data_IF_276834199109
#
_entry.id   IF_276834199109
#
_cell.length_a   1.000
_cell.length_b   1.000
_cell.length_c   1.000
_cell.angle_alpha   90.00
_cell.angle_beta   90.00
_cell.angle_gamma   90.00
#
_symmetry.space_group_name_H-M   'P 1'
#
loop_
_entity.id
_entity.type
_entity.pdbx_description
1 polymer ?
#
# COMPACT_ATOMS: atom_id res chain seq x y z
N UNK A 1 0.28 -7.18 8.22
CA UNK A 1 1.53 -6.47 7.76
C UNK A 1 2.80 -7.43 8.27
N UNK A 2 3.52 -7.85 7.59
CA UNK A 2 4.81 -8.47 7.93
C UNK A 2 5.65 -7.85 8.63
N UNK A 3 7.17 -8.93 9.89
CA UNK A 3 7.99 -7.80 10.34
C UNK A 3 9.18 -7.10 9.31
N UNK A 4 9.23 -8.12 8.43
CA UNK A 4 10.33 -7.54 7.61
C UNK A 4 9.62 -6.01 6.60
N UNK A 5 8.51 -6.08 6.35
CA UNK A 5 7.50 -4.90 6.03
C UNK A 5 8.05 -3.65 6.77
N UNK A 6 7.30 -4.05 7.93
CA UNK A 6 7.36 -3.57 8.99
C UNK A 6 8.44 -2.46 9.36
N UNK A 7 9.78 -3.03 9.43
CA UNK A 7 11.10 -2.55 9.42
C UNK A 7 12.07 -2.11 8.74
N UNK A 8 11.21 -2.03 7.54
CA UNK A 8 11.64 -1.29 6.14
C UNK A 8 11.00 -0.14 5.83
N UNK A 9 9.92 0.64 6.80
CA UNK A 9 9.17 1.54 6.81
C UNK A 9 7.79 1.22 5.66
N UNK A 10 7.16 0.24 6.20
CA UNK A 10 6.14 0.11 5.39
C UNK A 10 4.66 0.93 6.01
N UNK A 11 5.09 0.98 7.49
CA UNK A 11 4.29 2.21 8.02
C UNK A 11 4.12 3.60 7.07
N UNK A 12 4.98 4.36 6.86
CA UNK A 12 4.85 5.50 5.80
C UNK A 12 4.80 5.29 4.65
N UNK A 13 4.46 3.84 4.10
CA UNK A 13 3.96 4.10 3.14
C UNK A 13 2.36 4.19 2.80
N UNK A 14 2.00 3.27 4.20
CA UNK A 14 0.58 2.98 4.27
C UNK A 14 0.01 4.50 4.68
N UNK A 15 0.88 5.30 5.97
CA UNK A 15 0.07 6.76 6.06
C UNK A 15 0.05 7.45 4.80
N UNK A 16 1.25 7.32 3.92
CA UNK A 16 0.80 8.05 2.32
C UNK A 16 -0.06 7.60 1.50
N UNK A 17 -0.43 6.33 1.21
CA UNK A 17 -1.78 5.82 0.87
C UNK A 17 -2.95 6.01 1.39
N UNK A 18 -3.17 6.25 2.86
CA UNK A 18 -4.06 7.11 3.39
C UNK A 18 -4.60 8.78 3.16
N UNK A 19 -3.51 9.36 3.13
CA UNK A 19 -3.52 10.66 2.68
C UNK A 19 -3.99 11.00 1.35
N UNK A 20 -3.83 9.99 0.52
CA UNK A 20 -3.59 10.01 -1.17
C UNK A 20 -5.28 9.59 -1.56
N UNK A 21 -5.41 8.71 -0.69
CA UNK A 21 -6.94 8.12 -0.87
C UNK A 21 -8.12 8.88 -0.07
N UNK A 22 -7.52 9.57 1.23
CA UNK A 22 -8.36 9.75 1.84
C UNK A 22 -9.27 9.39 2.79
N UNK A 23 -8.96 7.62 3.28
CA UNK A 23 -9.18 6.52 3.81
C UNK A 23 -8.57 5.87 4.84
N UNK A 24 -9.28 5.67 5.54
CA UNK A 24 -8.60 4.76 6.97
C UNK A 24 -8.17 3.40 6.31
N UNK A 25 -6.89 2.65 7.04
CA UNK A 25 -7.30 1.07 6.57
C UNK A 25 -8.40 0.59 7.40
N UNK A 26 -8.87 -0.30 6.36
CA UNK A 26 -9.82 -1.33 6.16
C UNK A 26 -11.06 -0.52 6.10
N UNK A 27 -11.16 0.55 5.68
CA UNK A 27 -12.19 1.35 4.91
C UNK A 27 -12.20 1.47 3.45
N UNK A 28 -13.23 2.01 2.69
CA UNK A 28 -13.46 2.52 1.17
C UNK A 28 -12.98 3.75 1.17
N UNK A 29 -12.44 4.01 -0.21
CA UNK A 29 -12.56 5.54 -0.67
C UNK A 29 -14.15 6.21 -0.97
N UNK A 30 -14.13 7.18 -0.56
CA UNK A 30 -15.41 7.91 -0.90
C UNK A 30 -15.89 7.93 -2.48
N UNK A 31 -15.21 7.28 -3.16
CA UNK A 31 -15.64 7.20 -4.36
C UNK A 31 -15.74 5.22 -5.02
N UNK A 32 -15.59 5.12 -3.88
CA UNK A 32 -15.98 3.26 -4.01
C UNK A 32 -14.69 2.51 -4.88
N UNK A 33 -13.56 3.65 -5.53
CA UNK A 33 -12.73 3.18 -6.03
C UNK A 33 -11.54 1.78 -5.83
N UNK A 34 -11.58 2.27 -4.74
CA UNK A 34 -10.19 1.47 -3.93
C UNK A 34 -11.20 1.28 -2.72
N UNK A 35 -10.26 -0.22 -1.94
CA UNK A 35 -10.46 -0.58 -0.61
C UNK A 35 -9.19 -0.52 -0.40
N UNK A 36 -9.15 0.19 0.59
CA UNK A 36 -7.68 0.08 1.45
C UNK A 36 -7.25 -0.92 2.49
N UNK A 37 -6.81 -2.28 2.52
CA UNK A 37 -7.26 -3.83 3.34
C UNK A 37 -5.50 -3.31 3.91
N UNK A 38 -4.86 -3.82 5.15
CA UNK A 38 -3.33 -4.27 5.18
C UNK A 38 -3.69 -6.00 5.54
N UNK A 39 -2.79 -6.26 4.71
CA UNK A 39 -2.81 -7.85 4.32
C UNK A 39 -1.59 -8.29 5.23
N UNK A 40 -1.74 -9.56 6.11
CA UNK A 40 -0.59 -10.35 6.71
C UNK A 40 0.55 -10.60 5.45
N UNK A 41 1.77 -11.36 6.17
CA UNK A 41 2.71 -11.42 5.20
C UNK A 41 2.75 -12.58 4.38
N UNK A 42 3.14 -12.25 2.95
CA UNK A 42 2.98 -12.70 1.77
C UNK A 42 4.12 -13.44 1.39
N UNK A 43 5.09 -13.89 2.30
CA UNK A 43 6.32 -14.67 2.05
C UNK A 43 6.95 -13.75 1.06
N UNK A 44 7.04 -12.59 0.65
CA UNK A 44 7.78 -12.01 -0.46
C UNK A 44 8.63 -11.02 0.16
N UNK A 45 9.44 -11.19 1.08
CA UNK A 45 10.16 -10.57 2.02
C UNK A 45 11.34 -9.64 1.16
N UNK A 46 11.92 -10.32 0.03
CA UNK A 46 12.78 -9.87 -0.67
C UNK A 46 12.21 -8.79 -1.37
N UNK A 47 11.36 -8.20 -1.59
CA UNK A 47 10.12 -7.33 -2.04
C UNK A 47 9.56 -6.08 -1.32
N UNK A 48 9.79 -6.64 0.27
CA UNK A 48 9.28 -5.83 0.60
C UNK A 48 9.71 -4.10 1.20
N UNK A 49 8.87 -3.38 1.12
CA UNK A 49 8.05 -2.67 1.14
C UNK A 49 6.83 -2.88 0.40
N UNK A 50 6.35 -4.06 0.09
CA UNK A 50 4.96 -4.00 -0.81
C UNK A 50 3.87 -3.78 -1.09
N UNK A 51 3.29 -3.33 -1.88
CA UNK A 51 1.78 -2.70 -2.31
C UNK A 51 1.10 -3.85 -3.38
N UNK A 52 -0.29 -4.25 -2.94
CA UNK A 52 -0.76 -5.38 -3.94
C UNK A 52 -2.02 -4.38 -4.24
N UNK A 53 -2.23 -4.16 -5.32
CA UNK A 53 -3.60 -3.35 -6.29
C UNK A 53 -3.79 -4.49 -7.06
N UNK A 54 -5.40 -4.72 -6.90
CA UNK A 54 -6.14 -6.20 -7.88
C UNK A 54 -5.24 -6.87 -7.74
N UNK A 55 -4.62 -7.42 -9.21
CA UNK A 55 -3.75 -8.43 -9.31
C UNK A 55 -2.18 -8.17 -9.07
N UNK A 56 -1.66 -6.89 -9.60
CA UNK A 56 -0.41 -6.32 -9.64
C UNK A 56 0.03 -6.40 -8.07
N UNK A 57 1.71 -6.64 -8.02
CA UNK A 57 2.26 -6.59 -7.06
C UNK A 57 3.55 -5.63 -7.28
N UNK A 58 3.48 -4.42 -6.56
CA UNK A 58 4.07 -3.46 -6.70
C UNK A 58 5.04 -3.70 -5.34
N UNK A 59 6.87 -4.28 -5.45
CA UNK A 59 7.29 -4.44 -4.85
C UNK A 59 8.68 -2.92 -4.54
N UNK A 60 9.27 -2.86 -3.13
CA UNK A 60 10.08 -1.69 -3.44
C UNK A 60 9.52 -0.24 -3.44
N UNK A 61 8.19 -0.13 -2.57
CA UNK A 61 7.48 0.72 -2.30
C UNK A 61 7.93 1.69 -1.35
N UNK A 62 8.19 3.28 -1.99
CA UNK A 62 8.35 4.57 -1.21
C UNK A 62 6.98 5.12 -1.28
N UNK A 63 7.13 6.01 -0.12
CA UNK A 63 5.53 7.12 -0.14
C UNK A 63 5.75 8.00 -1.41
N UNK A 64 6.89 7.96 -2.08
CA UNK A 64 6.89 9.08 -3.45
C UNK A 64 6.20 8.26 -4.17
N UNK A 65 6.61 6.73 -4.64
CA UNK A 65 5.96 5.65 -6.07
C UNK A 65 4.71 6.07 -5.77
N UNK A 66 3.90 5.87 -4.54
CA UNK A 66 3.06 5.29 -4.22
C UNK A 66 1.80 6.14 -4.87
N UNK A 67 1.69 8.00 -4.67
CA UNK A 67 1.19 8.61 -5.30
C UNK A 67 1.30 8.90 -6.84
N UNK A 68 2.58 8.11 -7.52
CA UNK A 68 2.68 7.74 -8.83
C UNK A 68 1.82 6.56 -9.44
N UNK A 69 1.69 5.67 -8.60
CA UNK A 69 0.73 4.03 -8.93
C UNK A 69 -0.09 3.96 -8.44
N UNK A 70 -0.81 5.01 -7.84
CA UNK A 70 -1.95 4.86 -7.46
C UNK A 70 -2.94 6.23 -8.57
N UNK A 71 -2.09 7.11 -9.39
CA UNK A 71 -2.61 7.75 -10.39
C UNK A 71 -2.65 6.76 -11.60
N UNK A 72 -1.87 6.05 -12.07
CA UNK A 72 -1.85 5.07 -12.80
C UNK A 72 -3.37 4.04 -13.08
N UNK A 73 -3.61 4.18 -11.74
CA UNK A 73 -4.97 3.50 -11.81
C UNK A 73 -6.45 4.23 -11.56
N UNK A 74 -6.11 5.47 -11.67
CA UNK A 74 -7.42 6.45 -11.56
C UNK A 74 -8.02 6.86 -12.79
#
# INVERSE_FOLDING_TARGET
MGTACHVRGSDKVLEQIEKELGTKTGGNTADLRFTLETVNCVGACALGPMVIIGEDYHGEMTPEKVGEVLKNYS
#
